data_IF_903348367917
#
_entry.id   IF_903348367917
#
_cell.length_a   1.000
_cell.length_b   1.000
_cell.length_c   1.000
_cell.angle_alpha   90.00
_cell.angle_beta   90.00
_cell.angle_gamma   90.00
#
_symmetry.space_group_name_H-M   'P 1'
#
loop_
_entity.id
_entity.type
_entity.pdbx_description
1 polymer ?
#
# COMPACT_ATOMS: atom_id res chain seq x y z
N UNK A 1 19.43 13.18 -16.53
CA UNK A 1 19.00 11.80 -16.46
C UNK A 1 19.28 11.46 -14.67
N UNK A 2 18.51 11.85 -14.47
CA UNK A 2 18.27 11.73 -12.56
C UNK A 2 17.94 11.52 -11.99
N UNK A 3 16.83 10.16 -12.10
CA UNK A 3 15.95 9.76 -11.96
C UNK A 3 16.24 8.55 -10.92
N UNK A 4 17.21 8.73 -10.66
CA UNK A 4 18.57 7.16 -10.02
C UNK A 4 18.74 8.00 -7.99
N UNK A 5 18.63 9.00 -7.68
CA UNK A 5 18.27 9.06 -6.23
C UNK A 5 16.76 8.64 -5.77
N UNK A 6 15.82 8.85 -6.59
CA UNK A 6 14.53 8.74 -6.31
C UNK A 6 14.01 7.09 -6.67
N UNK A 7 14.80 6.18 -7.06
CA UNK A 7 14.39 4.82 -7.29
C UNK A 7 15.13 4.25 -6.39
N UNK A 8 16.30 4.57 -5.78
CA UNK A 8 16.89 3.82 -4.78
C UNK A 8 15.87 3.06 -3.61
N UNK A 9 15.12 4.40 -3.07
CA UNK A 9 14.69 4.29 -1.60
C UNK A 9 12.78 2.97 -1.72
N UNK A 10 12.86 3.02 -3.29
CA UNK A 10 11.62 2.42 -3.50
C UNK A 10 12.11 1.10 -3.88
N UNK A 11 13.46 0.74 -4.39
CA UNK A 11 13.78 -0.67 -4.49
C UNK A 11 13.97 -1.31 -3.41
N UNK A 12 15.05 -0.62 -2.78
CA UNK A 12 15.15 -0.73 -1.27
C UNK A 12 14.25 -1.38 -0.27
N UNK A 13 13.29 -0.81 -0.19
CA UNK A 13 12.39 -0.78 0.79
C UNK A 13 11.64 -2.15 0.41
N UNK A 14 11.23 -2.32 -1.11
CA UNK A 14 10.71 -3.72 -1.32
C UNK A 14 11.44 -4.64 -1.56
N UNK A 15 12.76 -4.42 -1.68
CA UNK A 15 13.55 -5.65 -0.99
C UNK A 15 13.32 -5.88 0.10
N UNK A 16 13.74 -5.19 1.20
CA UNK A 16 13.55 -5.52 2.44
C UNK A 16 12.43 -5.96 3.12
N UNK A 17 11.61 -5.54 2.37
CA UNK A 17 9.67 -5.87 2.49
C UNK A 17 10.00 -7.58 2.27
N UNK A 18 9.93 -8.29 0.99
CA UNK A 18 10.12 -9.35 0.62
C UNK A 18 10.92 -10.23 1.54
N UNK A 19 12.09 -10.04 1.97
CA UNK A 19 13.00 -10.52 2.51
C UNK A 19 12.27 -10.52 4.12
N UNK A 20 12.18 -9.87 4.88
CA UNK A 20 11.43 -9.91 5.99
C UNK A 20 10.33 -10.34 6.40
N UNK A 21 9.76 -10.49 5.04
CA UNK A 21 8.12 -11.10 5.11
C UNK A 21 8.10 -12.97 4.78
N UNK A 22 9.27 -13.03 4.19
CA UNK A 22 9.78 -14.83 3.73
C UNK A 22 10.31 -15.25 5.56
N UNK A 23 10.93 -14.28 6.11
CA UNK A 23 11.86 -14.26 7.27
C UNK A 23 10.53 -14.95 8.71
N UNK A 24 9.46 -13.75 8.25
CA UNK A 24 8.47 -13.68 9.36
C UNK A 24 7.29 -15.07 8.67
N UNK A 25 7.10 -15.20 7.95
CA UNK A 25 6.38 -16.06 7.16
C UNK A 25 6.90 -17.95 7.93
N UNK A 26 8.06 -18.04 8.36
CA UNK A 26 8.74 -19.20 9.33
C UNK A 26 8.37 -18.83 10.16
N UNK A 27 7.91 -17.74 10.77
CA UNK A 27 8.11 -17.78 12.53
C UNK A 27 6.39 -18.08 12.59
N UNK A 28 5.46 -17.97 12.41
CA UNK A 28 4.01 -17.49 12.42
C UNK A 28 3.31 -17.96 13.40
N UNK A 29 3.97 -17.99 14.53
CA UNK A 29 3.03 -19.04 15.79
C UNK A 29 3.00 -17.98 17.09
N UNK A 30 3.64 -16.56 16.46
CA UNK A 30 3.17 -15.06 17.41
C UNK A 30 2.14 -14.53 16.91
N UNK A 31 1.03 -13.78 16.98
CA UNK A 31 0.01 -12.59 16.96
C UNK A 31 0.91 -11.54 16.09
N UNK A 32 2.02 -11.03 16.57
CA UNK A 32 3.10 -9.64 16.23
C UNK A 32 3.13 -10.19 14.69
N UNK A 33 3.73 -11.55 14.42
CA UNK A 33 4.17 -12.23 13.27
C UNK A 33 3.03 -11.53 11.94
N UNK A 34 1.75 -12.31 12.31
CA UNK A 34 0.56 -11.51 11.57
C UNK A 34 0.40 -10.70 11.40
N UNK A 35 0.44 -9.25 12.16
CA UNK A 35 0.43 -8.10 12.32
C UNK A 35 1.43 -7.42 11.43
N UNK A 36 3.01 -8.30 11.87
CA UNK A 36 3.70 -6.99 10.76
C UNK A 36 3.53 -7.48 9.33
N UNK A 37 3.04 -8.69 9.18
CA UNK A 37 3.37 -9.15 7.92
C UNK A 37 2.19 -8.45 6.99
N UNK A 38 1.40 -8.26 7.61
CA UNK A 38 0.17 -7.03 6.76
C UNK A 38 1.05 -5.94 6.35
N UNK A 39 1.72 -5.50 7.29
CA UNK A 39 2.36 -4.05 7.45
C UNK A 39 3.43 -4.10 5.99
N UNK A 40 4.48 -5.11 6.17
CA UNK A 40 5.43 -5.32 5.18
C UNK A 40 4.73 -5.31 3.60
N UNK A 41 3.42 -6.44 3.67
CA UNK A 41 2.54 -6.50 2.28
C UNK A 41 1.88 -5.08 1.68
N UNK A 42 1.93 -4.67 2.60
CA UNK A 42 1.28 -2.81 2.41
C UNK A 42 2.31 -2.05 1.54
N UNK A 43 3.44 -2.08 2.73
CA UNK A 43 4.39 -1.07 2.32
C UNK A 43 5.18 -1.58 0.93
N UNK A 44 5.52 -2.84 0.82
CA UNK A 44 5.47 -3.69 -0.31
C UNK A 44 4.98 -3.22 -1.91
N UNK A 45 3.49 -3.27 -1.68
CA UNK A 45 2.66 -3.05 -2.76
C UNK A 45 2.86 -1.72 -3.17
N UNK A 46 3.21 -0.88 -1.91
CA UNK A 46 3.27 0.54 -2.36
C UNK A 46 4.32 1.19 -3.17
N UNK A 47 5.78 0.45 -2.06
CA UNK A 47 7.24 0.51 -2.53
C UNK A 47 7.35 0.23 -4.17
N UNK A 48 6.74 -1.28 -4.41
CA UNK A 48 6.97 -1.91 -5.88
C UNK A 48 6.28 -1.26 -7.12
N UNK A 49 5.44 -0.35 -6.94
CA UNK A 49 4.20 0.23 -8.08
C UNK A 49 4.96 1.33 -8.06
N UNK A 50 5.44 2.06 -6.96
CA UNK A 50 6.58 3.21 -6.76
C UNK A 50 7.47 3.43 -8.11
N UNK A 51 8.22 2.29 -7.70
CA UNK A 51 9.68 1.87 -8.49
C UNK A 51 9.15 1.46 -10.07
N UNK A 52 7.60 0.81 -10.68
CA UNK A 52 7.15 0.33 -11.51
C UNK A 52 7.25 2.06 -12.27
N UNK A 53 5.97 2.81 -11.59
CA UNK A 53 5.91 3.85 -12.24
C UNK A 53 7.02 4.76 -12.81
N UNK A 54 8.09 4.97 -12.09
CA UNK A 54 9.39 5.83 -12.64
C UNK A 54 9.94 5.08 -13.41
N UNK A 55 9.62 3.92 -13.90
CA UNK A 55 10.46 3.34 -15.10
C UNK A 55 10.00 3.00 -16.43
N UNK A 56 8.37 3.62 -16.03
CA UNK A 56 7.80 3.39 -17.29
C UNK A 56 6.96 4.63 -17.78
N UNK A 57 7.07 4.63 -19.02
CA UNK A 57 6.62 5.96 -19.54
C UNK A 57 4.90 5.87 -20.37
N UNK A 58 4.70 5.16 -20.16
CA UNK A 58 3.12 5.05 -20.62
C UNK A 58 2.03 5.33 -19.75
N UNK A 59 1.36 6.31 -20.07
CA UNK A 59 0.25 7.02 -19.23
C UNK A 59 -0.45 5.76 -18.16
N UNK A 60 -1.39 5.15 -19.24
CA UNK A 60 -2.34 4.04 -19.16
C UNK A 60 -1.56 3.02 -18.19
N UNK A 61 -0.50 2.92 -17.62
CA UNK A 61 0.22 1.62 -17.33
C UNK A 61 0.08 2.88 -15.54
N UNK A 62 1.21 3.50 -15.69
CA UNK A 62 1.22 4.61 -14.60
C UNK A 62 -0.22 5.14 -13.78
N UNK A 63 -1.29 5.02 -14.39
CA UNK A 63 -2.65 5.50 -13.70
C UNK A 63 -3.11 4.00 -13.14
N UNK A 64 -2.90 2.96 -13.46
CA UNK A 64 -2.90 1.37 -13.01
C UNK A 64 -2.18 1.07 -11.92
N UNK A 65 -0.89 1.66 -11.89
CA UNK A 65 0.19 1.17 -11.10
C UNK A 65 -0.05 2.19 -9.65
N UNK A 66 -0.45 3.62 -10.41
CA UNK A 66 -1.19 4.68 -9.06
C UNK A 66 -2.18 3.67 -8.31
N UNK A 67 -3.26 3.65 -9.27
CA UNK A 67 -4.21 2.94 -8.40
C UNK A 67 -4.20 1.56 -7.61
N UNK A 68 -3.28 0.48 -8.29
CA UNK A 68 -3.08 -0.28 -6.85
C UNK A 68 -1.85 0.25 -5.77
N UNK A 69 -0.86 1.07 -5.70
CA UNK A 69 -0.31 1.79 -4.91
C UNK A 69 -0.76 2.08 -4.16
N UNK A 70 -2.23 2.88 -4.15
CA UNK A 70 -3.35 3.63 -3.00
C UNK A 70 -3.38 2.67 -2.61
N UNK A 71 -4.06 1.04 -2.87
CA UNK A 71 -4.38 0.40 -1.97
C UNK A 71 -3.42 0.09 -0.87
N UNK A 72 -2.37 0.08 -1.15
CA UNK A 72 -0.72 -0.06 -0.02
C UNK A 72 -1.42 1.56 1.13
N UNK A 73 -1.50 2.80 0.17
CA UNK A 73 -1.77 3.64 1.11
C UNK A 73 -2.33 4.00 2.07
N UNK A 74 -3.65 3.50 1.79
CA UNK A 74 -5.37 3.55 2.39
C UNK A 74 -4.99 2.49 3.52
N UNK A 75 -4.88 0.84 3.13
CA UNK A 75 -4.38 0.43 4.40
C UNK A 75 -3.65 0.37 5.01
N UNK A 76 -3.03 0.71 4.93
CA UNK A 76 -0.83 1.60 6.02
C UNK A 76 -1.40 1.75 7.34
N UNK A 77 -2.52 2.73 7.72
CA UNK A 77 -2.73 3.15 8.87
C UNK A 77 -3.55 2.27 9.69
N UNK A 78 -4.03 1.40 8.91
CA UNK A 78 -4.89 -0.31 9.71
C UNK A 78 -4.10 -0.93 10.11
N UNK A 79 -3.28 -1.29 9.16
CA UNK A 79 -1.96 -1.92 9.35
C UNK A 79 -1.25 -2.13 10.47
N UNK A 80 -0.87 -0.48 10.75
CA UNK A 80 0.10 -0.26 11.74
C UNK A 80 -0.38 -0.07 13.22
N UNK A 81 -1.30 0.69 12.91
CA UNK A 81 -2.54 0.66 14.43
C UNK A 81 -2.58 -1.18 14.77
N UNK A 82 -2.95 -2.00 14.10
CA UNK A 82 -2.49 -3.24 14.15
C UNK A 82 -1.97 -3.76 15.26
N UNK A 83 -0.41 -2.87 14.78
CA UNK A 83 0.87 -3.40 15.08
C UNK A 83 1.09 -3.31 16.05
N UNK A 84 1.05 -2.04 16.09
CA UNK A 84 1.45 -0.75 17.56
C UNK A 84 0.68 -1.21 18.47
N UNK A 85 -0.64 -1.66 18.55
CA UNK A 85 -1.39 -2.12 19.48
C UNK A 85 -1.39 -3.74 19.94
N UNK A 86 -0.36 -4.62 19.05
CA UNK A 86 0.02 -5.56 19.60
C UNK A 86 0.83 -5.48 20.36
N UNK A 87 2.09 -4.76 19.86
CA UNK A 87 3.51 -4.45 20.51
C UNK A 87 3.26 -3.68 21.35
N UNK A 88 2.21 -3.16 21.97
CA UNK A 88 1.83 -2.42 23.49
C UNK A 88 1.04 -3.54 24.24
N UNK A 89 1.45 -4.87 24.33
CA UNK A 89 0.44 -5.69 24.86
C UNK A 89 -0.93 -5.62 24.91
N UNK A 90 -1.44 -4.80 24.07
CA UNK A 90 -2.90 -3.91 24.17
C UNK A 90 -3.95 -5.20 23.02
N UNK A 91 -2.99 -6.36 22.58
CA UNK A 91 -3.77 -7.14 21.96
C UNK A 91 -5.49 -7.48 22.02
N UNK A 92 -5.93 -7.52 23.35
CA UNK A 92 -7.24 -7.87 23.11
C UNK A 92 -7.97 -6.21 22.87
N UNK A 93 -7.69 -5.23 22.50
CA UNK A 93 -7.94 -4.08 22.61
C UNK A 93 -8.63 -4.19 20.80
N UNK A 94 -7.52 -5.11 19.95
CA UNK A 94 -7.49 -5.40 18.49
C UNK A 94 -8.70 -6.57 18.37
N UNK A 95 -10.28 -6.66 17.95
CA UNK A 95 -11.10 -7.12 18.05
C UNK A 95 -11.85 -7.02 16.22
N UNK A 96 -11.80 -8.26 15.87
CA UNK A 96 -12.06 -7.93 14.12
C UNK A 96 -12.88 -7.07 13.64
N UNK A 97 -13.74 -7.12 15.05
CA UNK A 97 -15.04 -5.70 14.92
C UNK A 97 -14.21 -4.00 15.12
N UNK A 98 -13.35 -3.84 15.66
CA UNK A 98 -12.27 -2.95 15.74
C UNK A 98 -11.53 -2.81 13.76
N UNK A 99 -11.34 -3.52 13.87
CA UNK A 99 -10.51 -3.80 12.48
C UNK A 99 -11.39 -2.99 11.08
N UNK A 100 -12.96 -3.92 11.17
CA UNK A 100 -13.55 -3.63 10.07
C UNK A 100 -14.11 -2.04 9.97
N UNK A 101 -14.34 -1.68 12.10
CA UNK A 101 -15.11 -0.35 11.69
C UNK A 101 -13.46 0.90 11.50
N UNK A 102 -12.22 0.28 11.70
CA UNK A 102 -10.94 1.15 10.77
C UNK A 102 -11.27 0.84 9.74
N UNK A 103 -11.40 0.20 8.94
CA UNK A 103 -10.99 -0.43 7.70
C UNK A 103 -12.46 0.25 6.63
N UNK A 104 -13.12 0.89 7.23
CA UNK A 104 -14.66 1.53 6.59
C UNK A 104 -13.98 2.63 6.18
N UNK A 105 -13.49 3.51 6.91
CA UNK A 105 -12.97 4.85 6.05
C UNK A 105 -11.92 4.46 4.32
N UNK A 106 -10.78 3.47 4.67
CA UNK A 106 -10.10 2.87 3.50
C UNK A 106 -11.24 2.44 2.50
N UNK A 107 -12.13 1.53 2.79
CA UNK A 107 -13.06 1.09 1.54
C UNK A 107 -13.52 2.23 1.09
N UNK A 108 -13.93 3.47 1.66
CA UNK A 108 -14.80 4.63 0.86
C UNK A 108 -14.12 5.22 0.29
N UNK A 109 -12.80 5.56 0.70
CA UNK A 109 -11.19 6.34 -0.20
C UNK A 109 -11.64 5.23 -1.40
N UNK A 110 -10.92 4.07 -1.09
CA UNK A 110 -10.59 3.28 -2.43
C UNK A 110 -12.17 3.06 -3.36
N UNK A 111 -13.13 3.39 -3.14
CA UNK A 111 -14.34 3.34 -3.61
C UNK A 111 -14.65 4.77 -4.67
N UNK A 112 -14.23 5.71 -3.99
CA UNK A 112 -14.05 6.87 -4.23
C UNK A 112 -13.14 7.01 -5.77
N UNK A 113 -11.78 6.22 -5.20
CA UNK A 113 -10.91 6.45 -5.86
C UNK A 113 -11.51 5.53 -7.57
N UNK A 114 -12.14 4.52 -7.32
CA UNK A 114 -12.59 3.16 -8.14
C UNK A 114 -13.45 3.90 -9.39
N UNK A 115 -14.50 4.62 -8.38
CA UNK A 115 -15.60 5.77 -9.26
C UNK A 115 -14.99 6.67 -10.02
N UNK A 116 -14.11 7.02 -9.68
CA UNK A 116 -13.19 8.33 -10.26
C UNK A 116 -13.20 7.94 -11.23
N UNK A 117 -13.48 8.19 -12.88
CA UNK A 117 -13.26 8.57 -14.07
C UNK A 117 -12.05 9.47 -14.67
N UNK A 118 -10.90 9.21 -15.20
CA UNK A 118 -9.75 9.89 -15.54
C UNK A 118 -10.46 11.16 -16.22
N UNK A 119 -10.24 12.17 -16.02
CA UNK A 119 -10.84 13.58 -15.91
C UNK A 119 -10.42 13.61 -17.89
N UNK A 120 -9.59 12.72 -18.22
CA UNK A 120 -9.29 13.05 -19.58
C UNK A 120 -10.33 12.21 -21.10
N UNK A 121 -11.30 12.27 -20.28
CA UNK A 121 -12.42 11.95 -20.91
C UNK A 121 -13.99 12.74 -21.09
N UNK A 122 -13.68 13.58 -20.34
CA UNK A 122 -14.16 14.90 -20.23
C UNK A 122 -13.79 16.40 -20.92
N UNK A 123 -12.59 16.43 -21.33
CA UNK A 123 -11.96 17.48 -22.25
C UNK A 123 -11.97 17.13 -23.51
N UNK A 124 -12.62 18.07 -24.19
CA UNK A 124 -12.56 17.94 -25.37
C UNK A 124 -12.11 18.79 -26.18
N UNK A 125 -10.82 17.81 -26.68
CA UNK A 125 -9.44 18.03 -27.88
C UNK A 125 -10.33 19.27 -28.74
N UNK A 126 -10.17 20.41 -28.27
CA UNK A 126 -10.24 21.67 -28.96
C UNK A 126 -8.79 21.79 -29.88
N UNK A 127 -9.00 21.02 -30.88
CA UNK A 127 -7.82 21.46 -31.44
C UNK A 127 -7.91 22.41 -32.85
N UNK A 128 -7.30 24.03 -31.75
CA UNK A 128 -6.83 25.11 -33.14
C UNK A 128 -5.61 25.07 -33.32
#
# INVERSE_FOLDING_TARGET
MDFFPWLLPSFIASSICIFLSIRIWRQRRLPATKATYWILLTVFIWAFCQFSIILINDFFWIVILAKIQYIGIVFAPVAWFTLTMIMLNKSHLVTPKFIIALSILPVITLAQLLLQRPLMVLLPINSN
#
